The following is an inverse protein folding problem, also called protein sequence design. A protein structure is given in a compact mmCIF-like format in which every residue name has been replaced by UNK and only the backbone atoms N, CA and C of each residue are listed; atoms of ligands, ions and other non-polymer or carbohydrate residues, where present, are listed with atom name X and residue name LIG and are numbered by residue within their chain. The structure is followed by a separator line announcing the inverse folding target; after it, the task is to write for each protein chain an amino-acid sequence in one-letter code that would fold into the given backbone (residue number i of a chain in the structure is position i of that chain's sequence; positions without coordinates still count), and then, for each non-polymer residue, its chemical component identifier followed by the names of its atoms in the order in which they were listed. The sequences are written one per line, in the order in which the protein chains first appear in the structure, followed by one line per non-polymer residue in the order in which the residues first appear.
data_IF_808350023292
#
_entry.id   IF_808350023292
#
_cell.length_a   1.000
_cell.length_b   1.000
_cell.length_c   1.000
_cell.angle_alpha   90.00
_cell.angle_beta   90.00
_cell.angle_gamma   90.00
#
_symmetry.space_group_name_H-M   'P 1'
#
loop_
_entity.id
_entity.type
_entity.pdbx_description
1 polymer ?
#
# COMPACT_ATOMS: atom_id res chain seq x y z
N UNK A 1 -48.57 9.28 35.70
CA UNK A 1 -48.42 9.50 37.04
C UNK A 1 -46.83 9.03 37.28
N UNK A 2 -46.22 9.75 37.27
CA UNK A 2 -45.13 9.67 38.07
C UNK A 2 -45.38 9.21 39.73
N UNK A 3 -44.41 8.75 40.88
CA UNK A 3 -43.04 9.29 41.16
C UNK A 3 -42.49 8.32 41.07
N UNK A 4 -40.84 8.28 41.43
CA UNK A 4 -39.93 8.85 41.64
C UNK A 4 -39.34 8.66 42.99
N UNK A 5 -38.42 8.08 43.51
CA UNK A 5 -37.33 8.53 44.16
C UNK A 5 -35.98 7.81 43.70
N UNK A 6 -35.01 8.37 43.56
CA UNK A 6 -33.74 8.16 43.34
C UNK A 6 -33.21 7.44 44.86
N UNK A 7 -31.70 6.71 44.55
CA UNK A 7 -30.39 7.43 44.78
C UNK A 7 -29.31 7.61 44.32
N UNK A 8 -28.84 8.07 43.52
CA UNK A 8 -27.13 8.41 43.16
C UNK A 8 -26.36 8.06 43.93
N UNK A 9 -25.36 7.52 43.49
CA UNK A 9 -23.75 7.66 43.57
C UNK A 9 -22.87 6.89 42.77
N UNK A 10 -22.09 7.97 42.22
CA UNK A 10 -20.86 8.12 41.85
C UNK A 10 -19.72 7.14 41.96
N UNK A 11 -19.61 6.32 41.20
CA UNK A 11 -18.30 5.73 41.14
C UNK A 11 -17.45 5.89 39.92
N UNK A 12 -16.74 6.93 39.15
CA UNK A 12 -15.46 7.39 38.41
C UNK A 12 -14.72 6.17 38.63
N UNK A 13 -14.19 5.78 36.62
CA UNK A 13 -12.74 5.36 37.01
C UNK A 13 -12.57 3.81 36.35
N UNK A 14 -12.90 3.58 35.17
CA UNK A 14 -11.98 2.48 34.20
C UNK A 14 -11.78 2.80 33.35
N UNK A 15 -10.90 3.31 32.54
CA UNK A 15 -10.43 3.43 31.46
C UNK A 15 -10.49 2.05 30.67
N UNK A 16 -11.36 2.52 29.59
CA UNK A 16 -11.76 1.18 28.45
C UNK A 16 -10.86 1.08 27.54
N UNK A 17 -9.68 -0.02 28.15
CA UNK A 17 -9.05 -0.86 26.78
C UNK A 17 -9.51 -1.19 26.09
N UNK A 18 -10.06 -1.03 24.61
CA UNK A 18 -10.41 -1.42 23.49
C UNK A 18 -9.31 -2.17 23.21
N UNK A 19 -9.68 -3.82 23.54
CA UNK A 19 -8.65 -4.79 22.80
C UNK A 19 -8.89 -5.39 21.81
N UNK A 20 -8.92 -5.23 20.55
CA UNK A 20 -9.07 -6.24 19.62
C UNK A 20 -8.47 -7.74 20.17
N UNK A 21 -9.04 -8.60 19.29
CA UNK A 21 -9.38 -9.98 19.13
C UNK A 21 -8.20 -11.03 19.68
N UNK A 22 -6.90 -10.25 19.85
CA UNK A 22 -5.67 -11.12 20.05
C UNK A 22 -4.94 -10.49 21.24
N UNK A 23 -5.37 -9.81 22.12
CA UNK A 23 -4.90 -9.44 23.80
C UNK A 23 -3.22 -8.44 23.28
N UNK A 24 -3.32 -7.95 22.26
CA UNK A 24 -2.13 -7.32 21.75
C UNK A 24 -2.26 -5.50 22.12
N UNK A 25 -0.81 -5.62 22.52
CA UNK A 25 -0.69 -4.18 23.53
C UNK A 25 -0.39 -3.08 22.01
N UNK A 26 -0.24 -2.21 22.48
CA UNK A 26 0.01 -0.58 21.94
C UNK A 26 1.30 -1.01 21.47
N UNK A 27 2.17 -1.27 22.47
CA UNK A 27 3.78 -1.50 22.02
C UNK A 27 4.52 -2.54 21.03
N UNK A 28 3.76 -3.54 21.19
CA UNK A 28 3.48 -4.59 20.59
C UNK A 28 3.29 -4.46 19.24
N UNK A 29 1.70 -3.20 18.70
CA UNK A 29 1.51 -2.91 17.87
C UNK A 29 2.82 -1.69 16.86
N UNK A 30 3.39 -1.35 17.35
CA UNK A 30 3.96 -0.34 17.25
C UNK A 30 5.52 -1.02 16.91
N UNK A 31 6.03 -1.61 17.29
CA UNK A 31 7.30 -2.91 17.43
C UNK A 31 6.98 -3.58 16.21
N UNK A 32 5.80 -4.14 15.75
CA UNK A 32 5.02 -5.06 14.63
C UNK A 32 5.45 -4.38 13.29
N UNK A 33 4.72 -2.80 13.24
CA UNK A 33 4.90 -1.82 12.10
C UNK A 33 6.65 -1.14 11.90
N UNK A 34 7.12 -1.59 13.12
CA UNK A 34 8.86 -0.77 12.95
C UNK A 34 9.16 -2.41 12.36
N UNK A 35 8.73 -3.88 12.47
CA UNK A 35 9.53 -4.98 12.43
C UNK A 35 9.19 -5.25 10.60
N UNK A 36 8.17 -4.76 10.20
CA UNK A 36 7.93 -5.04 8.75
C UNK A 36 8.65 -3.89 7.66
N UNK A 37 8.77 -2.76 8.39
CA UNK A 37 9.57 -1.84 7.58
C UNK A 37 10.96 -1.76 7.68
N UNK A 38 11.56 -2.31 8.53
CA UNK A 38 13.13 -2.47 8.90
C UNK A 38 13.45 -4.01 7.59
N UNK A 39 12.23 -4.59 7.13
CA UNK A 39 12.72 -5.62 5.98
C UNK A 39 13.20 -4.97 4.88
N UNK A 40 12.89 -3.32 4.61
CA UNK A 40 13.23 -2.95 3.55
C UNK A 40 14.12 -1.70 3.85
N UNK A 41 14.40 -2.00 4.96
CA UNK A 41 15.69 -0.43 5.76
C UNK A 41 15.23 0.21 5.57
N UNK A 42 13.52 0.59 6.05
CA UNK A 42 12.97 1.56 5.97
C UNK A 42 12.54 2.35 7.79
N UNK A 43 13.33 2.85 8.32
CA UNK A 43 13.32 3.13 9.59
C UNK A 43 11.69 4.34 9.26
N UNK A 44 11.15 4.38 10.18
CA UNK A 44 9.46 5.28 10.21
C UNK A 44 9.54 6.47 10.99
N UNK A 45 8.95 7.69 10.63
CA UNK A 45 8.70 8.75 10.79
C UNK A 45 7.36 8.29 11.99
N UNK A 46 7.63 9.10 12.96
CA UNK A 46 6.46 9.05 13.76
C UNK A 46 4.80 8.81 13.40
N UNK A 47 4.73 9.74 12.18
CA UNK A 47 3.30 9.50 11.64
C UNK A 47 3.42 8.20 10.29
N UNK A 48 4.48 7.96 10.18
CA UNK A 48 4.12 6.33 9.37
C UNK A 48 3.84 5.02 10.21
N UNK A 49 4.32 5.16 11.67
CA UNK A 49 4.02 4.24 13.08
C UNK A 49 2.55 4.59 12.71
N UNK A 50 1.99 5.76 12.87
CA UNK A 50 0.46 6.02 13.25
C UNK A 50 -0.23 5.58 12.12
N UNK A 51 0.44 5.96 10.75
CA UNK A 51 -0.08 5.20 9.18
C UNK A 51 -0.55 4.06 9.49
N UNK A 52 0.65 3.03 9.56
CA UNK A 52 0.65 1.30 9.15
C UNK A 52 0.82 0.76 11.16
N UNK A 53 0.15 1.46 11.84
CA UNK A 53 0.12 0.27 13.37
C UNK A 53 -1.51 -0.25 12.95
N UNK A 54 -1.03 -1.54 13.35
CA UNK A 54 -1.70 -2.86 13.37
C UNK A 54 -2.81 -3.20 14.15
N UNK A 55 -4.26 -2.87 13.72
CA UNK A 55 -5.48 -3.45 14.66
C UNK A 55 -5.55 -2.56 16.28
N UNK A 56 -4.70 -0.72 16.13
CA UNK A 56 -4.91 -0.54 17.05
C UNK A 56 -4.94 1.09 16.65
N UNK A 57 -5.89 1.87 16.77
CA UNK A 57 -6.47 3.26 16.74
C UNK A 57 -5.84 3.88 17.77
N UNK A 58 -4.79 5.31 16.94
CA UNK A 58 -4.18 6.01 17.79
C UNK A 58 -3.93 7.38 16.75
N UNK A 59 -3.36 8.20 17.86
CA UNK A 59 -2.83 10.03 17.04
C UNK A 59 -1.63 9.68 17.15
N UNK A 60 -0.74 10.86 16.61
CA UNK A 60 0.52 10.67 16.51
C UNK A 60 1.19 11.07 17.63
N UNK A 61 0.30 12.15 18.91
CA UNK A 61 0.98 12.62 20.10
C UNK A 61 0.72 11.67 21.13
N UNK A 62 -0.27 10.73 21.17
CA UNK A 62 0.08 8.83 21.69
C UNK A 62 1.10 8.31 21.10
N UNK A 63 1.54 8.14 20.15
CA UNK A 63 2.71 7.34 19.71
C UNK A 63 3.89 8.25 19.87
N UNK A 64 3.94 9.28 19.67
CA UNK A 64 4.92 10.32 20.14
C UNK A 64 5.44 9.77 21.83
N UNK A 65 4.04 9.98 22.77
CA UNK A 65 4.45 9.81 23.80
C UNK A 65 5.02 8.77 24.15
N UNK A 66 3.90 7.54 23.94
CA UNK A 66 4.65 5.78 24.18
C UNK A 66 6.24 6.05 23.73
N UNK A 67 6.31 6.29 22.24
CA UNK A 67 7.82 5.52 22.23
C UNK A 67 8.44 6.66 23.34
N UNK A 68 8.53 8.01 23.88
CA UNK A 68 9.21 8.44 24.82
C UNK A 68 9.59 8.24 25.83
N UNK A 69 8.12 7.43 26.95
CA UNK A 69 7.93 6.91 27.53
C UNK A 69 8.02 5.40 28.59
N UNK A 70 7.26 4.46 27.77
CA UNK A 70 7.52 2.91 27.86
C UNK A 70 8.80 2.81 27.96
N UNK A 71 9.35 2.66 28.97
CA UNK A 71 11.00 1.98 29.29
C UNK A 71 11.03 0.81 28.42
N UNK A 72 10.05 -0.15 28.40
CA UNK A 72 10.63 -1.53 27.69
C UNK A 72 10.48 -1.15 26.04
N UNK A 73 9.69 -0.19 25.55
CA UNK A 73 9.54 -0.13 24.36
C UNK A 73 11.23 0.74 23.53
N UNK A 74 10.86 2.10 24.93
CA UNK A 74 12.42 2.36 24.92
C UNK A 74 14.14 1.79 24.51
N UNK A 75 14.19 0.87 25.44
CA UNK A 75 14.90 -0.13 25.26
C UNK A 75 15.26 -1.08 23.94
N UNK A 76 14.15 -1.07 23.23
CA UNK A 76 14.30 -1.94 21.48
C UNK A 76 14.03 -0.68 20.74
N UNK A 77 13.50 0.50 20.53
CA UNK A 77 13.09 1.36 20.04
C UNK A 77 14.18 2.25 19.90
N UNK A 78 15.46 2.63 19.06
CA UNK A 78 15.77 4.44 18.79
C UNK A 78 15.51 5.42 17.75
N UNK A 79 15.77 6.25 17.85
CA UNK A 79 15.57 7.36 17.41
C UNK A 79 17.14 7.84 17.25
N UNK A 80 16.96 8.75 15.78
CA UNK A 80 18.05 9.75 15.32
C UNK A 80 17.18 11.39 15.34
N UNK A 81 16.43 11.56 16.12
CA UNK A 81 15.75 12.68 15.93
C UNK A 81 14.79 12.68 15.24
N UNK A 82 14.72 11.85 13.66
CA UNK A 82 13.78 12.17 12.56
C UNK A 82 13.19 10.60 12.41
N UNK A 83 13.88 9.59 12.19
CA UNK A 83 13.37 8.12 12.00
C UNK A 83 13.09 7.46 13.40
N UNK A 84 12.82 6.27 13.49
CA UNK A 84 12.59 5.72 14.71
C UNK A 84 12.58 4.13 14.26
N UNK A 85 13.50 3.47 14.89
CA UNK A 85 14.65 2.60 14.36
C UNK A 85 14.51 0.96 15.27
N UNK A 86 14.10 -0.14 15.22
CA UNK A 86 14.74 -1.35 15.96
C UNK A 86 16.36 -0.82 16.33
N UNK A 87 16.65 -1.28 17.78
CA UNK A 87 17.42 -1.47 17.92
C UNK A 87 18.95 -1.94 17.09
N UNK A 88 20.29 -1.70 17.10
CA UNK A 88 21.14 -1.79 15.92
C UNK A 88 20.74 -1.36 14.30
N UNK A 89 19.84 -0.83 14.15
CA UNK A 89 19.32 -0.81 12.83
C UNK A 89 20.18 0.76 12.34
N UNK A 90 20.46 1.67 13.03
CA UNK A 90 21.24 2.91 13.05
C UNK A 90 21.16 3.45 11.24
N UNK A 91 22.10 2.40 11.01
CA UNK A 91 22.78 2.67 9.25
C UNK A 91 21.40 2.91 8.43
N UNK A 92 20.40 2.29 8.58
CA UNK A 92 19.23 2.71 7.87
C UNK A 92 18.62 4.02 7.86
N UNK A 93 19.42 4.93 8.88
CA UNK A 93 18.29 6.08 8.57
C UNK A 93 19.53 6.96 8.00
N UNK A 94 20.75 6.90 6.96
CA UNK A 94 21.50 7.70 6.28
C UNK A 94 20.80 7.04 5.09
N UNK A 95 21.08 5.46 4.68
CA UNK A 95 20.18 4.91 3.21
C UNK A 95 19.04 4.99 3.24
N UNK A 96 18.04 5.86 4.50
CA UNK A 96 17.01 5.92 3.92
C UNK A 96 16.57 7.66 3.59
N UNK A 97 17.23 8.30 3.96
CA UNK A 97 17.68 9.74 3.12
C UNK A 97 18.21 9.64 1.90
N UNK A 98 18.99 8.97 1.95
CA UNK A 98 19.71 9.13 0.32
C UNK A 98 19.09 8.32 -0.96
N UNK A 99 17.95 7.13 -0.44
CA UNK A 99 17.08 6.34 -1.31
C UNK A 99 15.90 7.38 -1.37
N UNK A 100 15.54 8.44 -0.43
CA UNK A 100 14.29 9.15 -0.59
C UNK A 100 14.68 10.33 -1.50
N UNK A 101 16.06 10.66 -1.76
CA UNK A 101 16.28 11.43 -2.61
C UNK A 101 16.10 11.32 -4.03
N UNK A 102 16.73 10.18 -4.15
CA UNK A 102 16.97 9.47 -5.17
C UNK A 102 15.34 9.09 -6.19
N UNK A 103 14.29 8.46 -5.16
CA UNK A 103 13.66 8.13 -5.39
C UNK A 103 12.28 9.05 -5.66
N UNK A 104 12.90 10.63 -5.23
CA UNK A 104 12.01 11.77 -5.07
C UNK A 104 12.62 12.60 -7.05
N UNK A 105 13.96 12.16 -7.13
CA UNK A 105 14.32 12.62 -8.37
C UNK A 105 13.86 11.51 -9.49
N UNK A 106 13.57 10.36 -9.50
CA UNK A 106 12.91 9.25 -10.30
C UNK A 106 11.58 9.46 -10.69
N UNK A 107 11.09 9.50 -9.44
CA UNK A 107 9.27 9.54 -9.40
C UNK A 107 8.87 11.40 -10.21
N UNK A 108 10.08 11.92 -10.29
CA UNK A 108 9.65 13.33 -11.00
C UNK A 108 9.72 13.44 -12.90
N UNK A 109 10.60 12.64 -12.98
CA UNK A 109 11.13 11.92 -14.20
C UNK A 109 9.72 10.99 -15.12
N UNK A 110 9.27 10.19 -14.04
CA UNK A 110 8.51 9.03 -14.05
C UNK A 110 6.94 9.78 -14.50
N UNK A 111 6.55 10.56 -13.79
CA UNK A 111 5.66 11.33 -13.77
C UNK A 111 5.45 12.42 -15.43
N UNK A 112 6.38 12.96 -15.42
CA UNK A 112 6.70 13.50 -16.93
C UNK A 112 6.28 12.51 -18.20
N UNK A 113 6.93 11.37 -17.97
CA UNK A 113 6.53 10.11 -19.11
C UNK A 113 5.36 9.46 -18.86
N UNK A 114 4.60 9.82 -17.58
CA UNK A 114 3.59 8.93 -17.29
C UNK A 114 2.42 9.86 -17.93
N UNK A 115 2.58 11.37 -18.69
CA UNK A 115 1.64 11.82 -18.75
C UNK A 115 0.58 11.39 -20.36
N UNK A 116 1.04 10.98 -20.86
CA UNK A 116 1.03 10.23 -22.43
C UNK A 116 -0.25 9.04 -21.75
N UNK A 117 -0.42 8.47 -20.59
CA UNK A 117 -1.01 7.24 -20.36
C UNK A 117 -2.75 7.95 -20.37
N UNK A 118 -2.82 9.68 -19.97
CA UNK A 118 -4.17 10.09 -20.42
C UNK A 118 -4.73 9.91 -22.12
N UNK A 119 -4.14 9.37 -22.77
CA UNK A 119 -4.32 9.25 -24.13
C UNK A 119 -4.79 7.14 -24.60
N UNK A 120 -4.58 6.70 -23.39
CA UNK A 120 -5.14 5.05 -23.28
C UNK A 120 -6.44 4.90 -23.07
N UNK A 121 -7.05 4.35 -24.09
CA UNK A 121 -8.26 3.99 -23.94
C UNK A 121 -8.95 3.41 -22.57
N UNK A 122 -9.88 3.43 -21.91
CA UNK A 122 -10.27 2.81 -21.00
C UNK A 122 -9.47 2.70 -19.98
N UNK A 123 -8.57 3.39 -19.87
CA UNK A 123 -7.58 3.58 -18.58
C UNK A 123 -8.78 4.25 -17.71
N UNK A 124 -8.40 3.70 -16.75
CA UNK A 124 -8.92 4.66 -15.51
C UNK A 124 -8.40 4.92 -14.38
N UNK A 125 -7.25 4.31 -13.98
CA UNK A 125 -6.52 4.66 -13.22
C UNK A 125 -5.06 3.85 -13.43
N UNK A 126 -3.90 4.34 -12.78
CA UNK A 126 -2.88 4.40 -12.84
C UNK A 126 -2.07 4.79 -11.13
N UNK A 127 -1.31 4.11 -10.90
CA UNK A 127 -0.85 4.34 -9.56
C UNK A 127 0.68 3.45 -9.43
N UNK A 128 1.97 4.35 -8.86
CA UNK A 128 2.77 3.58 -8.64
C UNK A 128 3.03 2.47 -7.47
N UNK A 129 3.66 1.48 -7.13
CA UNK A 129 3.43 0.99 -6.35
C UNK A 129 5.31 0.86 -6.02
N UNK A 130 5.38 -0.05 -4.91
CA UNK A 130 6.23 -0.68 -4.61
C UNK A 130 6.92 0.25 -3.86
N UNK A 131 8.70 0.05 -3.57
CA UNK A 131 10.02 0.98 -2.85
C UNK A 131 9.71 2.52 -3.70
N UNK A 132 9.32 2.47 -5.29
CA UNK A 132 9.48 3.82 -5.32
C UNK A 132 7.99 4.62 -4.93
N UNK A 133 7.10 3.95 -4.66
CA UNK A 133 5.87 4.62 -4.07
C UNK A 133 6.32 4.88 -2.74
N UNK A 134 7.20 4.01 -1.64
CA UNK A 134 7.74 4.22 -0.82
C UNK A 134 8.62 5.72 -0.61
N UNK A 135 8.91 5.99 -1.85
CA UNK A 135 10.20 6.73 -1.89
C UNK A 135 11.47 5.95 -1.17
N UNK A 136 11.05 4.75 -1.67
CA UNK A 136 12.74 3.73 -0.90
C UNK A 136 12.96 2.72 -2.00
N UNK A 137 13.23 3.18 -3.55
CA UNK A 137 13.82 2.82 -4.23
C UNK A 137 15.04 2.97 -4.16
N UNK A 138 16.01 1.74 -4.33
CA UNK A 138 17.60 1.85 -4.86
C UNK A 138 17.19 2.66 -6.45
N UNK A 139 18.64 3.19 -6.86
CA UNK A 139 18.54 3.89 -7.86
C UNK A 139 18.69 2.57 -9.52
N UNK A 140 17.97 3.26 -9.89
CA UNK A 140 18.06 2.51 -11.70
C UNK A 140 16.59 1.59 -11.16
N UNK A 141 15.82 1.41 -10.52
CA UNK A 141 14.92 -0.01 -10.02
C UNK A 141 13.88 0.49 -11.10
N UNK A 142 12.74 -0.85 -11.56
CA UNK A 142 11.67 -0.81 -12.77
C UNK A 142 10.73 0.45 -11.77
N UNK A 143 10.03 0.66 -12.56
CA UNK A 143 9.05 1.60 -12.01
C UNK A 143 7.52 0.70 -11.60
N UNK A 144 6.88 0.11 -11.18
CA UNK A 144 5.75 -0.48 -10.98
C UNK A 144 4.59 0.30 -10.70
N UNK A 145 3.46 -0.50 -11.46
CA UNK A 145 2.18 0.36 -11.82
C UNK A 145 0.83 -0.88 -11.86
N UNK A 146 0.12 -0.24 -11.00
CA UNK A 146 -1.44 -0.85 -10.48
C UNK A 146 -2.09 -0.43 -11.52
N UNK A 147 -2.78 -0.40 -12.86
CA UNK A 147 -3.29 -0.27 -13.58
C UNK A 147 -5.06 -0.77 -13.02
N UNK A 148 -5.82 0.28 -13.23
CA UNK A 148 -7.22 -0.20 -13.72
C UNK A 148 -8.11 0.57 -15.02
N UNK A 149 -8.53 -0.82 -15.38
CA UNK A 149 -9.00 -0.54 -17.01
C UNK A 149 -10.89 -0.09 -16.69
N UNK A 150 -11.53 0.24 -17.41
CA UNK A 150 -12.91 0.03 -17.53
C UNK A 150 -13.52 -1.24 -17.63
N UNK A 151 -14.72 -1.31 -16.80
CA UNK A 151 -15.51 -3.04 -16.98
C UNK A 151 -15.27 -3.59 -18.37
N UNK A 152 -14.94 -4.52 -18.40
CA UNK A 152 -14.72 -5.60 -20.47
C UNK A 152 -13.74 -4.99 -21.00
N UNK A 153 -12.98 -4.03 -20.69
CA UNK A 153 -12.43 -3.04 -21.95
C UNK A 153 -10.78 -4.00 -21.40
N UNK A 154 -10.35 -4.77 -20.47
CA UNK A 154 -8.62 -4.95 -20.40
C UNK A 154 -8.24 -5.58 -20.92
N UNK A 155 -7.92 -6.29 -22.23
CA UNK A 155 -7.49 -6.67 -22.99
C UNK A 155 -7.31 -5.59 -23.72
N UNK A 156 -7.79 -4.58 -24.22
CA UNK A 156 -7.96 -3.40 -24.91
C UNK A 156 -7.16 -2.46 -24.52
N UNK A 157 -7.63 -1.88 -22.83
CA UNK A 157 -6.39 -1.41 -22.13
C UNK A 157 -5.25 -2.13 -22.23
N UNK A 158 -5.13 -3.00 -21.92
CA UNK A 158 -3.48 -3.51 -21.83
C UNK A 158 -2.54 -3.71 -23.05
N UNK A 159 -3.57 -3.61 -24.55
CA UNK A 159 -2.90 -3.69 -26.08
C UNK A 159 -2.65 -2.37 -26.05
N UNK A 160 -3.08 -1.11 -25.80
CA UNK A 160 -2.56 0.39 -25.58
C UNK A 160 -1.34 0.77 -24.46
N UNK A 161 -1.88 -0.27 -23.65
CA UNK A 161 -0.43 0.39 -22.66
C UNK A 161 1.12 -0.74 -23.27
N UNK A 162 1.17 -1.94 -23.79
CA UNK A 162 2.16 -2.39 -24.21
C UNK A 162 2.60 -1.97 -25.82
N UNK A 163 1.74 -0.90 -26.43
CA UNK A 163 1.93 0.00 -27.76
C UNK A 163 2.71 1.14 -26.90
N UNK A 164 2.34 2.09 -26.00
CA UNK A 164 2.91 3.23 -25.16
C UNK A 164 4.26 2.75 -24.98
N UNK A 165 4.22 1.09 -24.17
CA UNK A 165 5.50 0.47 -23.92
C UNK A 165 6.64 0.84 -24.90
N UNK A 166 5.97 -0.06 -25.91
CA UNK A 166 7.21 -0.27 -26.95
C UNK A 166 7.60 1.06 -27.70
N UNK A 167 6.55 2.28 -27.89
CA UNK A 167 7.02 2.95 -28.70
C UNK A 167 7.17 4.13 -27.80
N UNK A 168 7.29 4.32 -27.09
CA UNK A 168 7.39 5.72 -25.95
C UNK A 168 8.94 5.29 -25.27
N UNK A 169 9.70 4.03 -25.73
CA UNK A 169 10.84 3.65 -25.17
C UNK A 169 10.81 3.61 -23.65
N UNK A 170 9.89 3.23 -23.25
CA UNK A 170 9.37 3.01 -21.54
C UNK A 170 9.95 1.60 -21.13
N UNK A 171 10.89 0.97 -21.65
CA UNK A 171 10.97 -0.67 -21.14
C UNK A 171 11.20 -0.29 -19.56
N UNK A 172 11.47 0.74 -18.96
CA UNK A 172 11.57 0.39 -16.76
C UNK A 172 9.87 0.77 -16.10
N UNK A 173 8.95 0.62 -17.50
CA UNK A 173 7.31 0.56 -16.59
C UNK A 173 7.00 -0.69 -17.23
N UNK A 174 6.79 -1.12 -15.24
CA UNK A 174 5.84 -2.54 -15.34
C UNK A 174 4.66 -2.41 -15.13
N UNK A 175 3.83 -3.17 -15.62
CA UNK A 175 2.51 -3.17 -15.26
C UNK A 175 1.97 -3.91 -14.07
N UNK A 176 2.79 -4.11 -12.91
CA UNK A 176 2.82 -4.91 -11.80
C UNK A 176 1.63 -5.82 -11.47
N UNK A 177 0.31 -5.01 -11.30
CA UNK A 177 -1.09 -5.13 -11.21
C UNK A 177 -1.83 -4.32 -12.10
N UNK A 178 -3.03 -6.05 -12.43
CA UNK A 178 -3.91 -5.33 -13.55
C UNK A 178 -5.26 -5.38 -12.99
N UNK A 179 -6.33 -4.51 -13.18
CA UNK A 179 -7.52 -4.68 -12.58
C UNK A 179 -8.76 -3.93 -13.56
N UNK A 180 -9.85 -4.22 -13.51
CA UNK A 180 -10.92 -3.87 -13.93
C UNK A 180 -11.59 -3.34 -13.15
N UNK A 181 -12.32 -2.32 -13.14
CA UNK A 181 -13.69 -1.49 -12.25
C UNK A 181 -14.64 -2.63 -12.26
N UNK A 182 -15.11 -3.88 -12.82
CA UNK A 182 -15.67 -4.67 -13.30
C UNK A 182 -15.43 -5.61 -11.71
N UNK A 183 -14.29 -5.47 -11.09
CA UNK A 183 -13.47 -6.88 -10.09
C UNK A 183 -12.89 -6.15 -9.42
N UNK A 184 -13.01 -4.64 -8.18
CA UNK A 184 -12.57 -4.38 -7.59
C UNK A 184 -11.93 -5.00 -5.93
N UNK A 185 -13.08 -5.93 -5.84
CA UNK A 185 -12.89 -6.62 -4.62
C UNK A 185 -11.48 -7.33 -4.51
N UNK A 186 -10.52 -7.35 -3.67
CA UNK A 186 -9.55 -7.85 -3.47
C UNK A 186 -9.68 -8.97 -2.30
N UNK A 187 -9.94 -10.10 -2.93
CA UNK A 187 -9.92 -11.37 -2.19
C UNK A 187 -8.73 -11.77 -1.35
N UNK A 188 -7.74 -11.66 -1.16
CA UNK A 188 -6.62 -12.42 -0.80
C UNK A 188 -6.51 -10.62 0.12
N UNK A 189 -7.41 -10.71 1.07
CA UNK A 189 -6.94 -10.16 2.72
C UNK A 189 -5.64 -10.38 3.68
N UNK A 190 -4.95 -9.28 3.75
CA UNK A 190 -4.16 -9.70 4.71
C UNK A 190 -3.28 -8.24 4.98
N UNK A 191 -2.38 -8.41 5.96
CA UNK A 191 -1.61 -6.99 6.22
C UNK A 191 -1.05 -6.73 5.42
N UNK A 192 -0.06 -7.63 4.64
CA UNK A 192 0.99 -7.15 3.35
C UNK A 192 0.59 -6.62 2.59
N UNK A 193 -1.09 -6.85 1.68
CA UNK A 193 -1.78 -6.38 0.70
C UNK A 193 -2.47 -4.98 1.12
N UNK A 194 -2.84 -4.95 2.34
CA UNK A 194 -3.70 -3.68 2.85
C UNK A 194 -2.45 -2.46 2.85
N UNK A 195 -1.03 -2.98 2.96
CA UNK A 195 -0.26 -2.12 3.27
C UNK A 195 0.41 -1.56 1.88
N UNK A 196 0.53 -2.39 0.57
CA UNK A 196 0.79 -1.95 -0.60
C UNK A 196 -0.43 -1.52 -1.08
N UNK A 197 -1.84 -1.93 -0.78
CA UNK A 197 -2.79 -0.87 -1.32
C UNK A 197 -2.43 0.52 -0.64
N UNK A 198 -2.50 1.03 0.10
CA UNK A 198 -2.42 2.09 1.32
C UNK A 198 -0.96 2.91 0.67
N UNK A 199 -0.59 2.20 0.28
CA UNK A 199 1.36 3.00 0.09
C UNK A 199 0.97 3.39 -1.57
N UNK A 200 0.24 2.54 -2.35
CA UNK A 200 0.09 2.98 -3.62
C UNK A 200 -0.17 4.47 -3.83
N UNK A 201 0.33 4.91 -4.57
CA UNK A 201 0.31 6.28 -5.04
C UNK A 201 -0.63 6.52 -6.85
N UNK A 202 -1.40 7.18 -6.52
CA UNK A 202 -2.28 7.19 -7.98
C UNK A 202 -1.95 8.70 -8.49
N UNK A 203 -1.33 8.01 -9.63
CA UNK A 203 -1.08 9.34 -10.43
C UNK A 203 -1.79 9.78 -11.80
N UNK A 204 -2.68 8.92 -12.00
CA UNK A 204 -3.68 9.07 -12.96
C UNK A 204 -4.67 8.46 -12.09
N UNK A 205 -6.02 9.27 -11.85
CA UNK A 205 -7.50 8.32 -10.88
C UNK A 205 -8.28 9.14 -12.13
N UNK A 206 -9.48 8.55 -12.17
CA UNK A 206 -11.05 9.27 -12.52
C UNK A 206 -12.10 8.84 -11.68
N UNK A 207 -11.14 8.10 -10.35
CA UNK A 207 -12.66 8.03 -8.90
C UNK A 207 -12.24 6.54 -9.07
N UNK A 208 -11.63 5.76 -9.55
CA UNK A 208 -11.50 4.39 -9.55
C UNK A 208 -10.71 4.04 -8.84
N UNK A 209 -9.78 4.50 -7.84
CA UNK A 209 -9.09 4.41 -6.64
C UNK A 209 -10.19 4.38 -5.17
N UNK A 210 -10.50 5.71 -5.24
CA UNK A 210 -11.60 5.87 -4.24
C UNK A 210 -12.69 4.63 -4.36
N UNK A 211 -13.34 4.05 -5.40
CA UNK A 211 -14.25 3.05 -5.88
C UNK A 211 -13.15 1.31 -5.08
N UNK A 212 -12.30 1.18 -5.67
CA UNK A 212 -11.41 0.42 -5.11
C UNK A 212 -10.93 0.25 -3.48
N UNK A 213 -10.90 1.48 -2.90
CA UNK A 213 -10.64 1.43 -1.28
C UNK A 213 -11.88 1.34 -0.69
N UNK A 214 -13.26 1.49 -1.41
CA UNK A 214 -14.16 1.39 -1.13
C UNK A 214 -14.83 -0.14 -0.92
N UNK A 215 -14.78 -0.87 -1.91
CA UNK A 215 -14.82 -2.00 -2.45
C UNK A 215 -14.06 -3.26 -1.42
N UNK A 216 -13.09 -2.37 -0.51
CA UNK A 216 -12.19 -3.14 0.42
C UNK A 216 -11.85 -2.55 1.25
N UNK A 217 -12.77 -2.55 2.82
CA UNK A 217 -13.08 -2.15 4.05
C UNK A 217 -12.43 -2.29 4.65
N UNK A 218 -12.01 -3.75 4.56
CA UNK A 218 -11.05 -4.68 5.29
C UNK A 218 -9.57 -3.86 5.85
N UNK A 219 -9.32 -3.43 5.10
CA UNK A 219 -7.95 -2.77 5.11
C UNK A 219 -8.28 -1.68 5.98
N UNK A 220 -8.81 -1.14 6.38
CA UNK A 220 -8.77 0.18 7.52
C UNK A 220 -9.22 -1.10 8.93
N UNK A 221 -9.98 -1.97 8.92
CA UNK A 221 -9.76 -3.07 10.19
C UNK A 221 -7.89 -3.42 10.22
N UNK A 222 -7.47 -3.88 9.63
CA UNK A 222 -5.68 -3.79 9.09
C UNK A 222 -5.36 -2.66 10.32
N UNK A 223 -5.78 -1.63 9.55
CA UNK A 223 -4.99 -0.35 10.08
C UNK A 223 -6.02 0.61 10.19
N UNK A 224 -6.51 0.43 11.49
CA UNK A 224 -7.63 1.67 12.00
C UNK A 224 -6.93 3.35 11.71
N UNK A 225 -6.16 3.46 12.32
CA UNK A 225 -5.02 4.92 12.42
C UNK A 225 -5.07 5.29 11.02
N UNK A 226 -5.18 4.53 10.09
CA UNK A 226 -5.01 5.43 8.38
C UNK A 226 -6.12 6.19 8.61
N UNK A 227 -5.43 7.64 8.03
CA UNK A 227 -6.59 8.87 8.00
C UNK A 227 -6.56 9.18 5.89
N UNK A 228 -7.73 9.09 5.18
CA UNK A 228 -7.44 9.23 4.04
C UNK A 228 -7.72 10.64 3.40
N UNK A 229 -7.43 11.49 4.44
CA UNK A 229 -7.55 12.86 4.43
C UNK A 229 -6.02 13.67 4.64
N UNK A 230 -5.37 12.95 5.36
CA UNK A 230 -3.81 13.26 6.27
C UNK A 230 -3.03 12.42 5.29
N UNK A 231 -3.94 10.74 5.27
CA UNK A 231 -2.20 10.38 4.68
C UNK A 231 -1.97 9.79 3.23
N UNK A 232 -3.12 9.83 3.02
CA UNK A 232 -3.29 9.68 1.42
C UNK A 232 -2.65 10.30 0.38
N UNK A 233 -1.35 10.26 -0.39
CA UNK A 233 -0.62 10.53 -1.04
C UNK A 233 -1.07 10.45 -2.29
N UNK A 234 -1.39 11.65 -2.81
CA UNK A 234 -1.80 11.67 -4.78
C UNK A 234 -0.92 12.86 -5.06
N UNK A 235 -0.16 12.17 -6.12
CA UNK A 235 0.61 12.72 -7.43
C UNK A 235 0.02 12.78 -8.72
N UNK A 236 -0.22 14.22 -9.09
CA UNK A 236 -1.35 14.53 -10.07
C UNK A 236 -0.02 14.67 -11.32
N UNK A 237 0.00 13.87 -12.43
CA UNK A 237 0.29 14.40 -13.98
C UNK A 237 -0.52 15.29 -14.38
N UNK A 238 0.42 16.53 -14.88
CA UNK A 238 -0.22 17.68 -15.57
C UNK A 238 -1.06 16.55 -16.43
N UNK A 239 -2.50 17.53 -16.64
CA UNK A 239 -3.55 17.64 -17.36
C UNK A 239 -3.09 17.96 -18.92
N UNK A 240 -3.36 17.50 -19.74
CA UNK A 240 -3.18 17.13 -20.99
C UNK A 240 -4.01 17.65 -22.03
N UNK A 241 -4.90 18.42 -22.43
CA UNK A 241 -6.06 18.43 -23.33
C UNK A 241 -6.10 17.58 -24.36
N UNK A 242 -4.85 17.32 -25.16
CA UNK A 242 -4.68 16.57 -26.07
C UNK A 242 -4.38 15.04 -25.82
N UNK A 243 -4.55 14.45 -25.18
CA UNK A 243 -4.07 13.24 -24.94
C UNK A 243 -5.79 13.14 -23.88
N UNK A 244 -6.38 13.52 -23.05
CA UNK A 244 -7.51 13.53 -22.75
C UNK A 244 -8.70 13.41 -24.40
N UNK A 245 -8.22 14.40 -25.07
CA UNK A 245 -9.21 14.12 -26.46
C UNK A 245 -9.16 12.81 -27.14
N UNK A 246 -7.44 12.47 -27.21
CA UNK A 246 -7.32 11.02 -27.86
C UNK A 246 -8.34 9.86 -27.17
N UNK A 247 -8.11 9.81 -25.80
CA UNK A 247 -8.46 8.83 -25.25
C UNK A 247 -10.03 9.04 -25.40
N UNK A 248 -10.90 9.90 -25.07
CA UNK A 248 -12.27 9.89 -25.62
C UNK A 248 -12.77 9.45 -26.97
N UNK A 249 -11.60 10.18 -28.08
CA UNK A 249 -11.91 9.95 -29.63
C UNK A 249 -11.76 7.82 -29.31
N UNK A 250 -10.61 7.65 -29.19
CA UNK A 250 -10.24 5.98 -29.36
C UNK A 250 -11.50 5.58 -28.60
N UNK A 251 -12.05 5.83 -27.35
CA UNK A 251 -12.79 4.62 -26.62
C UNK A 251 -14.73 5.14 -27.08
N UNK A 252 -14.78 5.97 -27.95
CA UNK A 252 -15.74 6.53 -28.97
C UNK A 252 -15.69 5.35 -30.01
N UNK A 253 -14.78 5.23 -30.29
CA UNK A 253 -14.59 4.34 -32.02
C UNK A 253 -14.60 3.53 -31.43
N UNK A 254 -14.49 2.82 -30.27
CA UNK A 254 -14.01 1.05 -29.32
C UNK A 254 -15.24 1.13 -28.71
N UNK A 255 -16.32 2.02 -29.19
CA UNK A 255 -17.74 1.74 -28.20
C UNK A 255 -18.25 0.62 -28.83
N UNK A 256 -18.97 -0.33 -28.19
CA UNK A 256 -20.14 -1.20 -28.80
C UNK A 256 -19.54 -2.12 -29.63
N UNK A 257 -19.96 -2.77 -30.55
CA UNK A 257 -19.97 -4.11 -31.39
C UNK A 257 -18.89 -4.17 -31.82
N UNK A 258 -18.42 -3.50 -32.25
CA UNK A 258 -17.05 -3.32 -32.65
C UNK A 258 -15.74 -3.49 -32.04
N UNK A 259 -15.56 -2.39 -31.16
CA UNK A 259 -15.21 -2.71 -29.71
C UNK A 259 -14.44 -3.93 -29.08
N UNK A 260 -16.20 -4.52 -29.33
CA UNK A 260 -16.31 -5.94 -28.52
C UNK A 260 -15.78 -7.15 -29.32
N UNK A 261 -15.59 -6.80 -30.23
CA UNK A 261 -14.95 -7.95 -31.62
C UNK A 261 -12.90 -7.74 -30.85
N UNK A 262 -12.95 -6.95 -31.25
CA UNK A 262 -11.72 -6.05 -30.95
C UNK A 262 -11.13 -6.38 -29.29
N UNK A 263 -11.80 -5.94 -28.77
CA UNK A 263 -11.71 -7.00 -27.53
C UNK A 263 -11.72 -8.36 -27.11
N UNK A 264 -12.54 -8.98 -27.67
CA UNK A 264 -12.30 -10.35 -27.85
C UNK A 264 -11.05 -11.24 -28.88
N UNK A 265 -10.85 -10.47 -29.85
CA UNK A 265 -9.89 -10.53 -31.04
C UNK A 265 -8.29 -10.23 -30.34
N UNK A 266 -8.23 -9.54 -29.72
CA UNK A 266 -6.67 -9.12 -29.01
C UNK A 266 -6.69 -9.75 -27.77
N UNK A 267 -7.82 -10.24 -26.58
CA UNK A 267 -7.81 -11.04 -25.54
C UNK A 267 -7.37 -12.61 -26.05
N UNK A 268 -7.91 -12.95 -27.39
CA UNK A 268 -7.14 -14.23 -27.68
C UNK A 268 -5.82 -13.96 -28.40
N UNK A 269 -5.18 -13.33 -29.04
CA UNK A 269 -4.11 -12.98 -29.33
C UNK A 269 -3.06 -12.56 -28.27
N UNK A 270 -3.28 -12.44 -27.10
CA UNK A 270 -2.45 -11.96 -26.36
C UNK A 270 -2.09 -12.68 -25.64
N UNK A 271 -3.57 -13.63 -25.22
CA UNK A 271 -3.82 -14.76 -23.85
C UNK A 271 -2.67 -15.46 -24.32
N UNK A 272 -2.30 -15.79 -25.82
CA UNK A 272 -1.44 -17.22 -26.21
C UNK A 272 0.31 -16.61 -25.71
N UNK A 273 0.38 -15.14 -26.28
CA UNK A 273 1.52 -14.76 -25.93
C UNK A 273 2.34 -14.45 -24.45
N UNK A 274 1.29 -14.16 -23.56
CA UNK A 274 1.32 -14.50 -22.21
C UNK A 274 1.52 -15.72 -21.94
N UNK A 275 0.59 -16.24 -22.18
CA UNK A 275 1.18 -18.29 -21.64
C UNK A 275 2.46 -18.65 -22.15
N UNK A 276 2.93 -18.21 -23.06
CA UNK A 276 4.03 -18.38 -23.53
C UNK A 276 5.20 -17.62 -22.86
N UNK A 277 5.11 -16.82 -22.49
CA UNK A 277 6.16 -16.09 -21.77
C UNK A 277 5.70 -16.06 -20.47
N UNK A 278 5.54 -15.95 -19.78
CA UNK A 278 4.81 -16.31 -18.34
C UNK A 278 3.05 -17.26 -17.92
N UNK A 279 3.31 -18.79 -17.88
CA UNK A 279 2.23 -19.71 -18.01
C UNK A 279 1.43 -19.44 -16.50
N UNK A 280 0.59 -19.23 -17.13
CA UNK A 280 -0.70 -18.46 -15.49
C UNK A 280 -1.04 -17.32 -15.61
N UNK A 281 -0.58 -16.29 -16.86
CA UNK A 281 -0.51 -14.98 -16.18
C UNK A 281 -1.78 -14.90 -16.87
N UNK A 282 -2.04 -15.60 -18.39
CA UNK A 282 -3.30 -14.91 -19.09
C UNK A 282 -4.50 -15.72 -18.33
N UNK A 283 -4.61 -16.35 -17.55
CA UNK A 283 -5.63 -16.89 -16.66
C UNK A 283 -6.33 -16.19 -15.35
N UNK A 284 -5.23 -15.77 -14.69
CA UNK A 284 -5.07 -14.44 -13.84
C UNK A 284 -5.67 -13.46 -14.80
N UNK A 285 -5.38 -12.96 -16.15
CA UNK A 285 -6.04 -11.69 -16.65
C UNK A 285 -7.66 -12.28 -16.99
N UNK A 286 -7.86 -13.50 -17.22
CA UNK A 286 -9.53 -13.54 -17.18
C UNK A 286 -10.66 -13.68 -15.89
N UNK A 287 -9.49 -13.43 -15.23
CA UNK A 287 -10.62 -12.90 -13.74
C UNK A 287 -9.91 -11.56 -12.89
N UNK A 288 -9.84 -11.17 -14.38
CA UNK A 288 -10.10 -9.41 -14.29
C UNK A 288 -8.37 -9.19 -13.22
N UNK A 289 -7.95 -9.92 -13.25
CA UNK A 289 -6.51 -9.95 -12.55
C UNK A 289 -5.55 -9.93 -12.50
N UNK A 290 -4.54 -9.30 -13.35
CA UNK A 290 -3.31 -9.48 -13.65
C UNK A 290 -2.63 -9.63 -12.01
N UNK A 291 -1.52 -10.29 -11.67
CA UNK A 291 -0.20 -9.91 -11.08
C UNK A 291 0.65 -10.18 -11.93
N UNK A 292 1.23 -9.22 -12.44
CA UNK A 292 2.59 -9.53 -13.25
C UNK A 292 3.82 -9.28 -12.15
N UNK A 293 4.33 -10.04 -11.33
CA UNK A 293 5.29 -10.68 -10.23
C UNK A 293 6.08 -12.20 -11.28
N UNK A 294 6.73 -11.55 -11.75
CA UNK A 294 8.12 -12.82 -12.39
C UNK A 294 8.24 -13.83 -11.36
N UNK A 295 8.44 -13.39 -9.98
CA UNK A 295 8.32 -14.25 -8.57
C UNK A 295 7.30 -13.75 -7.80
N UNK A 296 6.89 -14.04 -6.85
CA UNK A 296 5.94 -14.23 -5.77
C UNK A 296 6.44 -14.44 -4.45
N UNK A 297 7.62 -12.77 -3.87
CA UNK A 297 8.04 -12.71 -3.06
C UNK A 297 7.52 -12.12 -1.95
N UNK A 298 6.25 -12.84 -1.79
CA UNK A 298 5.19 -12.35 -0.52
C UNK A 298 5.34 -13.55 0.44
N UNK A 299 5.28 -14.68 0.26
CA UNK A 299 5.85 -16.11 1.05
C UNK A 299 7.50 -15.85 1.90
N UNK A 300 8.17 -15.51 1.27
CA UNK A 300 9.75 -14.63 2.08
C UNK A 300 9.52 -13.86 3.08
N UNK A 301 8.77 -12.66 2.37
CA UNK A 301 8.31 -11.34 3.06
C UNK A 301 8.03 -11.55 4.57
N UNK A 302 6.79 -12.72 3.90
CA UNK A 302 5.85 -12.69 5.46
C UNK A 302 6.54 -13.24 6.67
N UNK A 303 7.53 -14.54 5.66
CA UNK A 303 8.26 -15.96 7.17
C UNK A 303 9.07 -14.50 7.67
N UNK A 304 9.98 -13.68 6.72
CA UNK A 304 11.13 -12.39 7.58
C UNK A 304 10.50 -12.11 8.67
N UNK A 305 8.85 -11.64 8.22
CA UNK A 305 7.87 -10.50 9.35
C UNK A 305 7.31 -10.96 10.28
N UNK A 306 7.25 -12.64 9.96
CA UNK A 306 6.12 -13.52 11.67
C UNK A 306 7.59 -13.44 12.31
N UNK A 307 8.92 -13.94 11.80
CA UNK A 307 10.23 -14.29 12.59
C UNK A 307 10.58 -13.34 13.43
N UNK A 308 10.85 -11.68 12.83
CA UNK A 308 11.13 -11.14 13.53
C UNK A 308 10.17 -10.38 14.74
N UNK A 309 8.94 -10.52 13.94
CA UNK A 309 7.54 -9.76 15.42
C UNK A 309 8.10 -10.84 16.74
N UNK A 310 8.07 -12.10 16.73
CA UNK A 310 8.32 -12.90 17.24
C UNK A 310 9.81 -12.76 18.29
N UNK A 311 10.27 -12.21 17.50
CA UNK A 311 11.85 -12.20 18.10
C UNK A 311 11.58 -10.74 19.11
N UNK A 312 11.11 -9.87 18.16
CA UNK A 312 11.06 -8.39 19.09
C UNK A 312 9.99 -8.36 20.05
N UNK A 313 8.73 -9.05 19.79
CA UNK A 313 8.00 -8.78 20.59
C UNK A 313 8.05 -9.73 22.35
N UNK A 314 8.70 -10.76 21.72
CA UNK A 314 10.01 -12.03 22.98
C UNK A 314 10.41 -10.64 23.79
N UNK A 315 11.31 -10.17 23.41
CA UNK A 315 12.09 -9.47 23.74
C UNK A 315 11.63 -7.98 24.43
N UNK A 316 10.61 -7.45 24.21
CA UNK A 316 9.80 -6.37 24.90
C UNK A 316 8.98 -7.17 25.81
N UNK A 317 8.21 -8.19 26.11
CA UNK A 317 7.57 -8.97 27.00
C UNK A 317 8.47 -9.05 28.16
N UNK A 318 9.97 -9.24 27.89
CA UNK A 318 11.18 -9.72 28.91
C UNK A 318 11.52 -8.38 29.46
N UNK A 319 11.15 -7.70 28.34
CA UNK A 319 11.42 -6.10 29.85
C UNK A 319 10.70 -6.00 30.43
N UNK A 320 9.40 -6.08 29.93
CA UNK A 320 7.56 -5.60 30.72
C UNK A 320 7.46 -6.42 31.85
N UNK A 321 8.44 -7.43 32.09
CA UNK A 321 7.84 -8.26 33.53
C UNK A 321 8.59 -7.40 34.76
N UNK A 322 8.13 -6.92 35.37
CA UNK A 322 7.86 -6.16 36.39
C UNK A 322 9.20 -7.18 37.27
N UNK A 323 10.62 -6.34 37.70
CA UNK A 323 11.62 -7.13 38.03
C UNK A 323 10.72 -7.41 39.52
N UNK A 324 10.55 -8.81 40.03
CA UNK A 324 10.65 -9.59 41.00
C UNK A 324 11.90 -8.53 41.99
N UNK A 325 11.32 -7.73 42.71
CA UNK A 325 11.80 -7.34 44.01
C UNK A 325 12.37 -8.61 44.56
N UNK A 326 13.47 -8.85 44.87
CA UNK A 326 13.55 -9.85 46.56
C UNK A 326 13.08 -9.06 47.12
N UNK A 327 12.10 -9.62 48.01
CA UNK A 327 11.69 -9.28 49.93
C UNK A 327 13.09 -9.36 50.30
N UNK A 328 13.17 -8.62 50.97
CA UNK A 328 14.66 -8.25 51.82
C UNK A 328 13.98 -8.44 53.53
#
# INVERSE_FOLDING_TARGET
MKPSTDPKQDISGATATVADDRGRTVDEAIIRSLCYSDIFSYPLRVEEIVRYVTGVKMTIDEAAERLRASEPLMALVRTDGEFYFLEGREANCQLRKDREAESRQQLAISQRRLVPLQGIPFLRMAAVTGALAALNAPAGDDVDLLIVSSRKRTWTTYFFLRLWRRFGHNPDFCFNVFLSEGDLVFRKENFFYAREILGALPIYNTGSFERFLDANPWIYDVFPSYDRGRDRQMYHIPRSPRWVRRQRLLEKLLAGIPGDLFEFTIRTIQTRRLDSSSPGAAMSMRRNRIKLHKRDNRSPIMVKFDERVEEWTRRYRELAVPAIRPVE
#
